data_IF_457272912794
#
_entry.id   IF_457272912794
#
_cell.length_a   1.000
_cell.length_b   1.000
_cell.length_c   1.000
_cell.angle_alpha   90.00
_cell.angle_beta   90.00
_cell.angle_gamma   90.00
#
_symmetry.space_group_name_H-M   'P 1'
#
loop_
_entity.id
_entity.type
_entity.pdbx_description
1 polymer ?
#
# COMPACT_ATOMS: atom_id res chain seq x y z
N UNK A 1 -5.72 -7.76 5.83
CA UNK A 1 -5.44 -6.90 6.54
C UNK A 1 -6.96 -5.55 6.40
N UNK A 2 -7.19 -5.61 7.18
CA UNK A 2 -8.25 -4.11 7.33
C UNK A 2 -8.44 -3.37 6.51
N UNK A 3 -9.30 -2.29 6.08
CA UNK A 3 -8.95 -1.68 5.22
C UNK A 3 -8.28 -0.29 6.21
N UNK A 4 -8.77 -0.06 7.19
CA UNK A 4 -8.08 0.83 8.08
C UNK A 4 -6.54 0.36 7.77
N UNK A 5 -5.87 -0.66 7.67
CA UNK A 5 -4.60 -0.71 7.75
C UNK A 5 -3.72 -0.74 6.64
N UNK A 6 -4.32 -0.36 4.95
CA UNK A 6 -4.22 0.37 3.84
C UNK A 6 -4.05 1.48 3.97
N UNK A 7 -5.26 1.96 4.40
CA UNK A 7 -4.87 3.50 4.64
C UNK A 7 -4.24 4.30 5.43
N UNK A 8 -3.69 3.29 6.59
CA UNK A 8 -2.22 3.76 7.38
C UNK A 8 -1.13 3.28 6.60
N UNK A 9 -0.85 2.36 5.70
CA UNK A 9 0.41 2.41 4.74
C UNK A 9 0.16 3.05 3.75
N UNK A 10 -1.08 3.58 3.33
CA UNK A 10 -0.51 4.53 2.27
C UNK A 10 -0.28 6.04 3.14
N UNK A 11 -0.32 6.39 4.20
CA UNK A 11 -0.38 7.50 4.47
C UNK A 11 1.44 8.27 4.98
N UNK A 12 1.25 6.42 5.54
CA UNK A 12 3.29 5.80 6.06
C UNK A 12 3.73 6.33 4.55
N UNK A 13 3.29 5.65 3.95
CA UNK A 13 4.20 5.80 1.91
C UNK A 13 3.96 6.86 1.58
N UNK A 14 2.91 7.89 2.11
CA UNK A 14 2.92 9.36 1.51
C UNK A 14 4.44 10.16 2.41
N UNK A 15 3.78 9.69 3.25
CA UNK A 15 5.27 10.29 4.24
C UNK A 15 6.77 9.84 3.71
N UNK A 16 7.00 9.20 3.29
CA UNK A 16 7.99 8.32 2.62
C UNK A 16 8.58 7.65 3.44
N UNK A 17 7.78 6.77 3.91
CA UNK A 17 8.09 5.33 4.19
C UNK A 17 8.30 4.41 3.02
N UNK A 18 9.38 4.52 3.05
CA UNK A 18 9.54 3.34 1.46
C UNK A 18 9.24 2.08 2.15
N UNK A 19 8.95 1.47 3.02
CA UNK A 19 8.78 0.21 3.47
C UNK A 19 6.95 0.14 3.63
N UNK A 20 6.68 1.31 3.84
CA UNK A 20 4.89 1.43 3.50
C UNK A 20 4.40 1.00 1.87
N UNK A 21 5.42 1.54 1.15
CA UNK A 21 5.21 2.11 -0.47
C UNK A 21 5.61 0.23 -0.63
N UNK A 22 6.36 -0.10 0.06
CA UNK A 22 6.47 -1.86 -1.02
C UNK A 22 5.72 -2.46 -0.56
N UNK A 23 5.25 -2.28 0.50
CA UNK A 23 4.20 -3.08 1.21
C UNK A 23 2.84 -3.40 -0.02
N UNK A 24 2.73 -2.13 0.34
CA UNK A 24 1.50 -2.14 -1.18
C UNK A 24 1.36 -2.48 -2.31
N UNK A 25 2.78 -1.86 -2.92
CA UNK A 25 3.53 -2.83 -3.81
C UNK A 25 3.40 -4.50 -4.21
N UNK A 26 3.81 -4.95 -2.90
CA UNK A 26 3.43 -6.48 -3.04
C UNK A 26 2.19 -7.18 -2.66
N UNK A 27 1.50 -6.07 -2.07
CA UNK A 27 -0.20 -6.33 -2.25
C UNK A 27 -0.89 -6.47 -3.24
N UNK A 28 -0.42 -5.52 -4.01
CA UNK A 28 -1.15 -5.02 -5.54
C UNK A 28 -0.70 -6.70 -6.34
N UNK A 29 0.99 -6.86 -6.34
CA UNK A 29 1.18 -8.62 -6.94
C UNK A 29 0.58 -9.76 -6.84
N UNK A 30 0.28 -9.75 -5.03
CA UNK A 30 -0.37 -10.80 -4.58
C UNK A 30 -1.80 -10.77 -4.80
N UNK A 31 -2.36 -10.00 -5.79
CA UNK A 31 -3.63 -9.65 -6.53
C UNK A 31 -4.49 -9.13 -5.68
N UNK A 32 -4.45 -8.14 -4.81
CA UNK A 32 -5.01 -7.50 -3.70
C UNK A 32 -5.27 -6.24 -5.10
N UNK A 33 -6.30 -6.19 -5.57
CA UNK A 33 -6.67 -4.78 -6.18
C UNK A 33 -6.65 -3.68 -5.19
N UNK A 34 -7.33 -3.52 -4.23
CA UNK A 34 -7.63 -2.75 -3.58
C UNK A 34 -6.01 -2.14 -3.18
N UNK A 35 -4.93 -2.62 -2.86
CA UNK A 35 -3.63 -2.13 -3.03
C UNK A 35 -2.96 -1.85 -4.01
N UNK A 36 -3.48 -2.12 -5.23
CA UNK A 36 -3.02 -1.64 -6.78
C UNK A 36 -3.29 0.06 -6.85
N UNK A 37 -4.97 0.38 -6.08
CA UNK A 37 -5.29 1.64 -5.98
C UNK A 37 -3.84 3.19 -5.46
N UNK A 38 -2.83 2.32 -4.73
CA UNK A 38 -1.87 3.19 -3.76
C UNK A 38 -0.74 3.09 -4.52
N UNK A 39 -0.55 2.44 -5.39
CA UNK A 39 0.72 2.25 -6.12
C UNK A 39 1.17 3.05 -6.87
N UNK A 40 1.70 3.81 -7.57
CA UNK A 40 1.87 4.80 -8.76
C UNK A 40 2.45 3.67 -9.62
N UNK A 41 1.69 3.26 -11.08
CA UNK A 41 1.94 2.25 -12.18
C UNK A 41 3.24 3.01 -13.13
#
# INVERSE_FOLDING_TARGET
MKQEDMALLRDECSDGNDRACHTLERLCEDGRDDACQYTPT
#
